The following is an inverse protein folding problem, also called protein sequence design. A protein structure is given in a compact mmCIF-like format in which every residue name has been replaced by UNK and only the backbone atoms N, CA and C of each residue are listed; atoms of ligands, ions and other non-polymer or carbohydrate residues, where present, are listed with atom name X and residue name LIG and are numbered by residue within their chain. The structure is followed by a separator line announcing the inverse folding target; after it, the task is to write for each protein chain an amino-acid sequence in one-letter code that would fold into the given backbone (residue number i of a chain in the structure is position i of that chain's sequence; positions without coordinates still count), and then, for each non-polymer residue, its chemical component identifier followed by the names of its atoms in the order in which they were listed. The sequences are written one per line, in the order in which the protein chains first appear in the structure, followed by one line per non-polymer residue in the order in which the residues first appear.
data_IF_719946281823
#
_entry.id   IF_719946281823
#
_cell.length_a   1.000
_cell.length_b   1.000
_cell.length_c   1.000
_cell.angle_alpha   90.00
_cell.angle_beta   90.00
_cell.angle_gamma   90.00
#
_symmetry.space_group_name_H-M   'P 1'
#
loop_
_entity.id
_entity.type
_entity.pdbx_description
1 polymer ?
#
# COMPACT_ATOMS: atom_id res chain seq x y z
N UNK A 1 22.79 -16.41 -11.22
CA UNK A 1 21.70 -16.87 -9.71
C UNK A 1 20.87 -17.57 -10.09
N UNK A 2 20.58 -18.46 -9.44
CA UNK A 2 20.10 -19.59 -9.93
C UNK A 2 18.27 -19.07 -9.81
N UNK A 3 17.56 -18.83 -11.15
CA UNK A 3 16.17 -17.95 -10.60
C UNK A 3 15.03 -19.08 -9.61
N UNK A 4 15.14 -18.13 -8.60
CA UNK A 4 14.59 -19.51 -7.63
C UNK A 4 12.80 -19.68 -7.99
N UNK A 5 12.73 -20.48 -8.07
CA UNK A 5 11.57 -21.76 -8.02
C UNK A 5 10.46 -20.75 -7.28
N UNK A 6 10.04 -19.85 -7.76
CA UNK A 6 8.85 -19.33 -6.70
C UNK A 6 7.90 -19.94 -6.75
N UNK A 7 7.28 -20.52 -7.61
CA UNK A 7 6.28 -21.73 -7.19
C UNK A 7 6.13 -22.59 -6.25
N UNK A 8 7.85 -23.32 -6.31
CA UNK A 8 7.51 -24.08 -5.38
C UNK A 8 7.58 -23.43 -3.52
N UNK A 9 7.90 -22.17 -3.46
CA UNK A 9 8.36 -21.48 -2.19
C UNK A 9 6.77 -21.19 -1.70
N UNK A 10 5.97 -20.68 -2.96
CA UNK A 10 4.45 -20.52 -2.96
C UNK A 10 3.64 -21.59 -2.45
N UNK A 11 3.60 -22.55 -3.07
CA UNK A 11 3.62 -24.40 -2.76
C UNK A 11 4.11 -24.26 -1.24
N UNK A 12 4.69 -24.96 -0.76
CA UNK A 12 5.32 -24.47 0.61
C UNK A 12 4.82 -23.71 1.59
N UNK A 13 4.81 -22.46 1.15
CA UNK A 13 3.64 -21.18 2.07
C UNK A 13 2.15 -22.09 2.10
N UNK A 14 1.69 -22.45 0.64
CA UNK A 14 0.47 -22.76 1.14
C UNK A 14 0.13 -23.87 1.82
N UNK A 15 1.13 -25.22 1.69
CA UNK A 15 0.82 -25.58 3.15
C UNK A 15 1.17 -25.63 4.21
N UNK A 16 2.21 -24.85 4.09
CA UNK A 16 2.36 -24.32 5.77
C UNK A 16 0.82 -23.65 6.46
N UNK A 17 0.16 -22.36 5.60
CA UNK A 17 -0.96 -22.06 6.06
C UNK A 17 -2.48 -22.83 5.99
N UNK A 18 -2.30 -24.23 5.10
CA UNK A 18 -3.40 -25.32 5.13
C UNK A 18 -3.62 -25.85 6.49
N UNK A 19 -2.10 -26.18 7.23
CA UNK A 19 -1.85 -26.85 8.24
C UNK A 19 -1.86 -25.94 9.58
N UNK A 20 -2.57 -24.97 9.26
CA UNK A 20 -3.02 -24.29 10.60
C UNK A 20 -1.50 -23.58 11.53
N UNK A 21 -0.32 -23.76 10.59
CA UNK A 21 0.94 -23.33 11.25
C UNK A 21 1.19 -21.68 10.33
N UNK A 22 0.05 -20.82 11.12
CA UNK A 22 -0.10 -19.07 10.32
C UNK A 22 1.48 -18.45 10.68
N UNK A 23 2.06 -18.98 12.06
CA UNK A 23 2.95 -18.55 12.51
C UNK A 23 4.43 -18.31 11.53
N UNK A 24 4.66 -19.78 10.95
CA UNK A 24 5.56 -20.67 10.29
C UNK A 24 5.52 -19.65 8.92
N UNK A 25 4.22 -19.74 8.33
CA UNK A 25 3.64 -19.54 7.22
C UNK A 25 3.98 -18.43 7.25
N UNK A 26 4.02 -17.02 7.76
CA UNK A 26 4.12 -15.62 7.73
C UNK A 26 5.41 -15.54 7.94
N UNK A 27 6.68 -16.19 8.73
CA UNK A 27 7.77 -16.09 8.96
C UNK A 27 8.32 -16.29 8.12
N UNK A 28 8.01 -17.25 6.98
CA UNK A 28 8.49 -18.43 5.62
C UNK A 28 8.09 -16.84 4.96
N UNK A 29 7.29 -16.37 4.72
CA UNK A 29 6.76 -15.49 3.43
C UNK A 29 7.51 -14.43 3.05
N UNK A 30 8.02 -13.82 4.96
CA UNK A 30 8.86 -12.36 4.64
C UNK A 30 10.37 -13.01 4.73
N UNK A 31 10.68 -13.95 4.82
CA UNK A 31 12.35 -14.61 4.61
C UNK A 31 12.27 -15.46 3.44
N UNK A 32 11.11 -15.69 2.75
CA UNK A 32 11.40 -16.38 1.23
C UNK A 32 10.98 -15.87 -0.03
N UNK A 33 9.55 -15.35 0.23
CA UNK A 33 8.80 -15.07 -0.65
C UNK A 33 8.82 -13.24 -1.08
N UNK A 34 9.05 -12.66 -0.16
CA UNK A 34 8.30 -11.13 0.20
C UNK A 34 9.14 -10.29 -0.97
N UNK A 35 10.74 -10.50 -1.03
CA UNK A 35 11.59 -9.63 -1.79
C UNK A 35 11.13 -10.13 -3.26
N UNK A 36 11.06 -11.14 -3.49
CA UNK A 36 10.27 -11.56 -4.91
C UNK A 36 9.41 -10.97 -5.43
N UNK A 37 7.99 -10.84 -4.38
CA UNK A 37 6.76 -10.27 -4.43
C UNK A 37 7.20 -9.18 -4.95
N UNK A 38 7.85 -8.63 -4.23
CA UNK A 38 8.39 -6.49 -4.00
C UNK A 38 8.72 -6.56 -5.97
N UNK A 39 9.61 -7.29 -6.13
CA UNK A 39 10.51 -7.17 -7.68
C UNK A 39 9.15 -7.64 -8.66
N UNK A 40 8.79 -8.69 -8.58
CA UNK A 40 7.33 -8.99 -9.56
C UNK A 40 6.26 -7.65 -9.78
N UNK A 41 6.01 -7.22 -8.12
CA UNK A 41 5.08 -6.10 -8.55
C UNK A 41 5.68 -4.59 -9.03
N UNK A 42 7.22 -4.85 -8.78
CA UNK A 42 7.72 -2.96 -9.48
C UNK A 42 7.50 -3.36 -10.84
N UNK A 43 8.01 -4.83 -11.47
CA UNK A 43 8.26 -5.32 -12.91
C UNK A 43 6.75 -5.12 -13.49
N UNK A 44 6.01 -5.21 -12.97
CA UNK A 44 4.17 -5.67 -13.58
C UNK A 44 3.62 -4.49 -13.73
N UNK A 45 3.88 -3.29 -12.61
CA UNK A 45 3.30 -2.24 -12.53
C UNK A 45 3.90 -0.96 -13.17
N UNK A 46 4.83 -0.55 -13.70
CA UNK A 46 5.77 0.45 -14.11
C UNK A 46 5.02 1.26 -14.96
N UNK A 47 4.34 1.02 -15.26
CA UNK A 47 3.24 2.08 -16.49
C UNK A 47 1.61 2.24 -15.70
N UNK A 48 1.69 1.74 -14.55
CA UNK A 48 0.36 2.28 -14.24
C UNK A 48 -0.17 3.90 -13.64
N UNK A 49 1.56 4.20 -13.01
CA UNK A 49 1.38 6.09 -12.65
C UNK A 49 2.28 6.31 -14.11
N UNK A 50 2.00 6.85 -14.94
CA UNK A 50 2.83 7.05 -16.32
C UNK A 50 3.51 8.26 -15.91
N UNK A 51 4.43 9.00 -15.85
CA UNK A 51 5.35 10.08 -16.42
C UNK A 51 5.81 11.27 -15.78
N UNK A 52 5.33 11.37 -14.49
CA UNK A 52 5.95 12.16 -13.11
C UNK A 52 6.25 11.91 -11.82
N UNK A 53 7.37 11.69 -11.12
CA UNK A 53 7.43 11.60 -9.98
C UNK A 53 6.96 12.07 -9.16
N UNK A 54 6.53 11.15 -7.99
CA UNK A 54 5.39 11.15 -6.88
C UNK A 54 6.39 12.16 -5.99
N UNK A 55 5.52 13.34 -5.39
CA UNK A 55 6.17 14.16 -4.49
C UNK A 55 5.93 13.78 -2.93
N UNK A 56 4.91 13.24 -3.07
CA UNK A 56 4.38 12.63 -2.00
C UNK A 56 3.32 11.50 -1.81
N UNK A 57 3.63 10.29 -1.03
CA UNK A 57 2.54 9.23 -0.96
C UNK A 57 1.97 9.58 0.49
N UNK A 58 0.89 9.20 0.26
CA UNK A 58 0.33 8.80 2.15
C UNK A 58 -0.66 7.42 1.89
N UNK A 59 0.09 7.02 3.01
CA UNK A 59 -0.61 5.15 2.56
C UNK A 59 -0.81 5.51 3.59
N UNK A 60 -2.40 4.99 4.04
CA UNK A 60 -3.13 4.15 5.35
C UNK A 60 -2.49 2.76 5.80
N UNK A 61 -2.33 2.45 6.99
CA UNK A 61 -1.70 1.35 7.41
C UNK A 61 -2.70 0.70 7.74
N UNK A 62 -3.14 -0.27 7.23
CA UNK A 62 -4.04 -1.55 7.96
C UNK A 62 -3.50 -2.34 8.94
N UNK A 63 -4.19 -3.27 9.13
CA UNK A 63 -3.53 -5.31 9.47
C UNK A 63 -1.78 -5.44 8.70
N UNK A 64 -1.88 -5.27 7.43
CA UNK A 64 -0.57 -5.72 6.99
C UNK A 64 0.12 -4.65 6.48
N UNK A 65 1.21 -4.41 6.41
CA UNK A 65 2.67 -3.66 6.24
C UNK A 65 2.77 -3.42 4.76
N UNK A 66 2.83 -5.15 3.82
CA UNK A 66 2.62 -5.31 2.84
C UNK A 66 2.53 -3.88 1.79
N UNK A 67 1.27 -3.18 1.24
CA UNK A 67 0.82 -2.09 0.31
C UNK A 67 1.39 -1.07 0.60
N UNK A 68 1.86 -0.89 1.73
CA UNK A 68 2.92 0.02 2.33
C UNK A 68 3.84 0.21 1.90
N UNK A 69 4.48 -1.10 1.63
CA UNK A 69 5.97 -1.60 1.07
C UNK A 69 6.23 -1.20 -0.66
N UNK A 70 5.16 -2.18 -0.91
CA UNK A 70 4.89 -2.31 -2.40
C UNK A 70 4.78 -0.79 -3.11
N UNK A 71 3.67 -0.04 -2.67
CA UNK A 71 3.20 0.83 -2.86
C UNK A 71 4.35 2.04 -2.98
N UNK A 72 5.31 2.01 -1.70
CA UNK A 72 6.50 3.22 -1.79
C UNK A 72 7.93 2.49 -2.67
N UNK A 73 7.84 1.19 -2.79
CA UNK A 73 9.17 0.65 -3.78
C UNK A 73 8.67 0.69 -5.13
N UNK A 74 7.39 0.55 -5.53
CA UNK A 74 6.96 1.16 -7.13
C UNK A 74 6.94 2.47 -7.27
N UNK A 75 6.43 3.57 -6.31
CA UNK A 75 6.16 4.96 -6.23
C UNK A 75 7.67 5.55 -6.20
N UNK A 76 8.55 5.55 -5.57
CA UNK A 76 9.62 5.95 -5.10
C UNK A 76 9.35 7.22 -4.67
N UNK A 77 8.86 7.88 -3.54
CA UNK A 77 8.28 8.93 -3.42
C UNK A 77 8.97 10.02 -2.96
N UNK A 78 9.38 11.46 -2.72
CA UNK A 78 10.01 11.88 -2.61
C UNK A 78 9.76 12.27 -1.02
N UNK A 79 8.56 12.10 -0.38
CA UNK A 79 8.30 12.08 1.06
C UNK A 79 7.29 10.75 1.15
N UNK A 80 7.14 9.99 2.27
CA UNK A 80 6.21 9.36 2.51
C UNK A 80 5.89 9.49 3.54
N UNK A 81 4.71 9.38 3.66
CA UNK A 81 3.72 9.59 5.22
C UNK A 81 2.57 8.12 5.62
N UNK A 82 2.93 7.51 6.68
CA UNK A 82 2.16 6.60 6.91
C UNK A 82 1.28 6.70 7.52
N UNK A 83 0.06 7.08 7.52
CA UNK A 83 -1.10 6.91 8.45
C UNK A 83 -1.62 5.76 9.04
N UNK A 84 -1.75 5.93 10.41
CA UNK A 84 -2.31 5.12 11.21
C UNK A 84 -2.99 5.05 12.44
N UNK A 85 -4.14 4.11 13.05
CA UNK A 85 -5.03 4.36 13.92
C UNK A 85 -4.07 4.43 15.21
N UNK A 86 -4.44 4.50 16.32
CA UNK A 86 -3.90 4.48 17.90
C UNK A 86 -3.93 3.05 18.24
N UNK A 87 -2.83 2.11 18.10
CA UNK A 87 -2.32 1.12 18.86
C UNK A 87 -2.58 -0.55 17.88
N UNK A 88 -3.43 0.01 16.90
CA UNK A 88 -3.94 -1.43 16.37
C UNK A 88 -3.02 -1.66 14.91
N UNK A 89 -2.97 -1.03 14.09
CA UNK A 89 -2.00 -1.13 13.02
C UNK A 89 -0.62 -1.00 13.25
N UNK A 90 0.03 0.05 13.71
CA UNK A 90 1.43 0.10 14.32
C UNK A 90 1.74 -0.94 15.22
N UNK A 91 1.72 -2.12 15.39
CA UNK A 91 2.63 -2.84 16.30
C UNK A 91 4.09 -3.49 16.05
N UNK A 92 4.49 -3.90 16.98
CA UNK A 92 6.25 -4.06 16.76
C UNK A 92 6.60 -4.78 15.43
N UNK A 93 5.71 -6.28 14.97
CA UNK A 93 5.77 -6.57 13.88
C UNK A 93 5.41 -5.45 12.40
N UNK A 94 4.92 -4.93 12.29
CA UNK A 94 4.54 -3.92 11.16
C UNK A 94 5.65 -2.79 11.12
N UNK A 95 6.18 -2.37 12.46
CA UNK A 95 6.91 -1.29 12.23
C UNK A 95 8.61 -1.80 11.75
N UNK A 96 8.34 -3.45 12.74
CA UNK A 96 9.87 -3.89 11.67
C UNK A 96 10.01 -4.15 10.70
N UNK A 97 8.54 -4.87 9.98
CA UNK A 97 8.36 -5.09 8.45
C UNK A 97 8.53 -3.82 7.13
N UNK A 98 7.87 -2.64 8.27
CA UNK A 98 8.60 -0.93 7.38
C UNK A 98 9.91 -0.79 6.97
N UNK A 99 10.30 -0.91 8.45
CA UNK A 99 11.62 -0.55 8.62
C UNK A 99 12.84 -1.32 8.05
N UNK A 100 12.17 -2.79 7.67
CA UNK A 100 13.26 -3.70 7.21
C UNK A 100 13.23 -3.09 5.77
N UNK A 101 12.63 -2.53 5.09
CA UNK A 101 12.10 -2.44 3.40
C UNK A 101 12.59 -1.08 3.05
N UNK A 102 11.80 -0.27 4.08
CA UNK A 102 11.99 1.68 3.61
C UNK A 102 12.43 2.15 4.72
N UNK A 103 13.37 3.14 3.90
CA UNK A 103 14.27 4.42 5.22
C UNK A 103 13.47 5.56 5.31
N UNK A 104 12.89 5.99 4.39
CA UNK A 104 12.21 7.54 4.14
C UNK A 104 10.86 7.32 4.19
N UNK A 105 10.56 7.61 5.93
CA UNK A 105 9.08 7.68 6.12
C UNK A 105 8.46 8.77 7.47
N UNK A 106 7.73 8.76 7.29
CA UNK A 106 6.78 9.27 8.52
C UNK A 106 5.46 8.84 9.09
N UNK A 107 5.66 8.73 10.31
CA UNK A 107 4.52 7.70 10.77
C UNK A 107 3.64 9.14 11.57
N UNK A 108 1.74 8.94 10.98
CA UNK A 108 1.09 9.82 11.55
C UNK A 108 0.36 9.01 12.29
N UNK A 109 -0.08 9.12 13.34
CA UNK A 109 -1.15 8.61 14.37
C UNK A 109 -2.35 9.58 14.20
N UNK A 110 -3.64 8.83 13.92
CA UNK A 110 -5.09 9.26 14.27
C UNK A 110 -5.58 9.07 15.69
N UNK A 111 -6.23 10.40 15.61
CA UNK A 111 -6.22 10.54 17.13
C UNK A 111 -7.90 10.00 17.32
N UNK A 112 -8.70 9.80 16.29
CA UNK A 112 -10.05 8.73 15.77
C UNK A 112 -10.24 8.15 14.53
N UNK A 113 -11.17 7.81 14.52
CA UNK A 113 -11.04 6.80 13.06
C UNK A 113 -12.30 7.37 12.45
N UNK A 114 -12.64 8.69 12.60
CA UNK A 114 -13.15 9.07 11.96
C UNK A 114 -13.72 9.67 10.70
N UNK A 115 -14.28 10.02 9.88
CA UNK A 115 -14.30 10.67 8.34
C UNK A 115 -13.57 12.08 8.62
N UNK A 116 -13.62 12.90 9.51
CA UNK A 116 -13.42 14.33 9.78
C UNK A 116 -12.03 14.36 9.76
N UNK A 117 -11.67 13.36 10.60
CA UNK A 117 -10.18 13.11 11.28
C UNK A 117 -9.17 12.69 10.55
N UNK A 118 -9.78 11.93 9.70
CA UNK A 118 -8.79 11.60 8.59
C UNK A 118 -8.84 12.27 7.40
N UNK A 119 -9.60 13.18 7.04
CA UNK A 119 -9.52 14.35 5.88
C UNK A 119 -9.35 15.62 6.82
N UNK A 120 -9.03 16.05 7.89
CA UNK A 120 -8.26 17.32 8.50
C UNK A 120 -6.99 16.85 8.47
N UNK A 121 -6.65 15.34 8.86
CA UNK A 121 -4.95 14.78 8.78
C UNK A 121 -4.63 14.83 7.73
N UNK A 122 -4.90 14.28 6.49
CA UNK A 122 -4.93 14.50 5.27
C UNK A 122 -4.27 15.84 4.71
N UNK A 123 -5.31 16.77 5.10
CA UNK A 123 -5.21 18.34 4.47
C UNK A 123 -4.01 19.07 5.47
N UNK A 124 -3.68 18.89 6.84
CA UNK A 124 -2.80 19.08 7.33
C UNK A 124 -1.12 18.49 6.78
N UNK A 125 -0.70 17.20 6.67
CA UNK A 125 -0.13 16.62 5.71
C UNK A 125 0.36 17.42 4.43
N UNK A 126 -0.90 17.52 3.57
CA UNK A 126 -0.49 18.36 2.17
C UNK A 126 0.11 19.70 2.44
N UNK A 127 -0.46 20.39 3.78
CA UNK A 127 0.03 21.60 4.11
C UNK A 127 1.64 21.77 4.81
N UNK A 128 1.68 20.76 5.26
CA UNK A 128 3.23 20.55 5.71
C UNK A 128 4.13 19.62 4.53
N UNK A 129 3.34 19.35 3.89
CA UNK A 129 4.55 18.40 2.93
C UNK A 129 3.84 18.98 1.09
N UNK A 130 4.12 20.36 0.54
CA UNK A 130 3.33 20.73 -0.67
C UNK A 130 3.99 20.06 -1.76
N UNK A 131 3.15 19.11 -2.43
CA UNK A 131 3.28 18.39 -3.60
C UNK A 131 2.83 19.11 -4.69
N UNK A 132 3.26 18.48 -6.21
CA UNK A 132 2.12 19.01 -7.16
C UNK A 132 1.99 17.43 -7.50
N UNK A 133 2.84 16.33 -7.27
CA UNK A 133 1.75 15.11 -7.53
C UNK A 133 1.77 14.24 -6.17
N UNK A 134 0.76 13.93 -5.88
CA UNK A 134 0.07 13.51 -4.64
C UNK A 134 -0.47 12.26 -4.78
N UNK A 135 -0.21 11.13 -4.37
CA UNK A 135 -0.97 9.83 -4.14
C UNK A 135 -1.33 9.38 -2.57
N UNK A 136 -2.46 8.93 -2.26
CA UNK A 136 -2.74 8.10 -1.39
C UNK A 136 -3.47 6.85 -1.76
N UNK A 137 -2.44 6.10 -0.87
CA UNK A 137 -2.96 4.10 -1.37
C UNK A 137 -3.79 4.62 0.26
N UNK A 138 -4.96 3.40 -0.26
CA UNK A 138 -6.02 3.34 0.45
C UNK A 138 -6.40 1.49 1.02
N UNK A 139 -4.80 1.10 0.39
CA UNK A 139 -5.38 -0.36 0.70
C UNK A 139 -5.51 -1.11 2.48
N UNK A 140 -4.77 -0.23 3.12
CA UNK A 140 -5.34 -0.43 4.22
C UNK A 140 -6.19 0.23 4.86
N UNK A 141 -6.67 0.28 6.76
CA UNK A 141 -7.64 0.95 6.91
C UNK A 141 -9.06 0.21 6.75
N UNK A 142 -9.55 1.16 7.74
CA UNK A 142 -11.49 1.15 7.21
C UNK A 142 -11.97 1.55 6.44
N UNK A 143 -13.51 1.01 5.68
CA UNK A 143 -14.13 1.78 4.49
C UNK A 143 -14.54 3.64 4.86
N UNK A 144 -14.67 3.83 6.04
CA UNK A 144 -15.21 4.78 6.31
C UNK A 144 -13.26 5.71 5.71
N UNK A 145 -12.28 5.05 6.53
CA UNK A 145 -10.92 6.09 5.77
C UNK A 145 -10.87 6.09 4.43
N UNK A 146 -11.17 4.69 3.65
CA UNK A 146 -11.55 5.22 2.33
C UNK A 146 -12.13 5.87 1.94
N UNK A 147 -13.23 6.36 2.30
CA UNK A 147 -14.55 6.97 2.15
C UNK A 147 -14.03 8.45 2.00
N UNK A 148 -13.23 8.88 2.98
CA UNK A 148 -13.25 10.07 3.65
C UNK A 148 -11.73 10.35 2.38
N UNK A 149 -10.59 9.80 2.09
CA UNK A 149 -9.74 9.76 1.35
C UNK A 149 -9.73 9.80 0.19
N UNK A 150 -10.76 9.13 -0.42
CA UNK A 150 -11.25 9.26 -2.04
C UNK A 150 -11.91 11.08 -2.18
N UNK A 151 -12.78 11.47 -1.34
CA UNK A 151 -13.14 12.73 -1.17
C UNK A 151 -12.04 13.63 -1.23
N UNK A 152 -11.27 13.22 -0.28
CA UNK A 152 -9.95 14.08 -0.14
C UNK A 152 -9.16 14.72 -1.79
N UNK A 153 -8.50 12.97 -1.96
CA UNK A 153 -8.15 12.64 -3.42
C UNK A 153 -9.52 13.92 -4.55
N UNK A 154 -10.07 13.51 -4.51
CA UNK A 154 -10.86 15.06 -5.72
C UNK A 154 -11.09 15.99 -5.35
N UNK A 155 -10.93 16.42 -3.89
CA UNK A 155 -10.51 18.06 -3.32
C UNK A 155 -9.41 18.49 -3.82
N UNK A 156 -8.63 17.67 -3.73
CA UNK A 156 -6.66 17.86 -3.56
C UNK A 156 -6.40 17.89 -4.74
N UNK A 157 -7.07 16.95 -5.68
CA UNK A 157 -6.31 16.38 -6.88
C UNK A 157 -5.08 15.53 -6.73
N UNK A 158 -5.28 14.53 -5.46
CA UNK A 158 -4.62 13.52 -6.09
C UNK A 158 -4.93 12.51 -6.29
N UNK A 159 -4.05 11.30 -6.86
CA UNK A 159 -4.03 10.01 -7.26
C UNK A 159 -4.59 9.35 -6.35
N UNK A 160 -5.83 7.99 -6.44
CA UNK A 160 -5.74 7.10 -5.21
C UNK A 160 -5.48 5.68 -5.66
N UNK A 161 -4.85 5.35 -5.12
CA UNK A 161 -4.58 3.86 -5.90
C UNK A 161 -4.30 2.68 -4.40
N UNK A 162 -4.81 1.75 -5.09
CA UNK A 162 -4.86 0.24 -4.34
C UNK A 162 -4.54 -1.21 -4.77
N UNK A 163 -3.78 -1.61 -3.61
CA UNK A 163 -2.73 -2.67 -4.09
C UNK A 163 -3.87 -3.51 -3.81
N UNK A 164 -4.40 -4.38 -5.20
CA UNK A 164 -5.10 -5.88 -5.48
C UNK A 164 -3.83 -6.82 -5.97
N UNK A 165 -4.89 -7.74 -5.69
CA UNK A 165 -4.23 -9.13 -6.59
C UNK A 165 -5.42 -10.23 -7.14
N UNK A 166 -4.57 -10.54 -8.32
CA UNK A 166 -5.13 -11.35 -9.53
C UNK A 166 -5.35 -12.66 -8.79
N UNK A 167 -5.38 -13.28 -7.87
CA UNK A 167 -5.09 -14.65 -7.40
C UNK A 167 -5.46 -14.54 -6.23
N UNK A 168 -6.66 -15.69 -5.54
CA UNK A 168 -7.07 -15.38 -4.55
C UNK A 168 -6.77 -17.43 -4.32
N UNK A 169 -6.60 -17.93 -3.02
CA UNK A 169 -6.24 -19.17 -2.72
C UNK A 169 -7.83 -19.06 -1.88
N UNK A 170 -9.14 -19.97 -2.03
CA UNK A 170 -10.20 -19.85 -1.46
C UNK A 170 -10.53 -21.00 -0.23
N UNK A 171 -9.01 -21.60 0.00
CA UNK A 171 -9.03 -22.73 1.19
C UNK A 171 -8.49 -21.67 2.15
N UNK A 172 -7.30 -21.17 2.16
CA UNK A 172 -6.97 -20.18 3.28
C UNK A 172 -7.60 -19.01 3.54
N UNK A 173 -8.32 -18.49 2.44
CA UNK A 173 -8.78 -17.22 2.18
C UNK A 173 -7.45 -15.67 2.16
N UNK A 174 -6.68 -16.05 1.50
CA UNK A 174 -5.31 -15.38 1.15
C UNK A 174 -5.25 -15.03 -0.13
N UNK A 175 -4.84 -13.92 -0.62
CA UNK A 175 -3.98 -14.00 -1.60
C UNK A 175 -2.69 -14.74 -1.71
N UNK A 176 -2.54 -14.63 -3.58
CA UNK A 176 -1.70 -15.56 -3.56
C UNK A 176 -0.46 -14.94 -3.83
N UNK A 177 1.03 -15.08 -3.15
CA UNK A 177 1.95 -13.87 -3.27
C UNK A 177 2.61 -13.90 -4.61
N UNK A 178 2.96 -12.70 -4.91
CA UNK A 178 3.03 -12.72 -5.93
C UNK A 178 2.36 -12.34 -7.21
N UNK A 179 0.97 -12.20 -6.83
CA UNK A 179 -0.63 -12.45 -7.96
C UNK A 179 -0.50 -10.70 -7.29
N UNK A 180 -0.22 -9.81 -6.89
CA UNK A 180 -0.36 -8.47 -6.49
C UNK A 180 -0.20 -7.48 -6.97
N UNK A 181 -1.05 -6.84 -7.73
CA UNK A 181 -1.36 -5.15 -8.83
C UNK A 181 -1.76 -4.00 -8.66
N UNK A 182 -0.89 -3.11 -8.62
CA UNK A 182 -1.39 -1.45 -8.25
C UNK A 182 -2.93 -1.38 -9.47
N UNK A 183 -3.74 -0.79 -8.59
CA UNK A 183 -5.04 -0.51 -9.05
C UNK A 183 -5.03 0.68 -8.68
N UNK A 184 -5.00 1.81 -10.18
CA UNK A 184 -5.28 3.23 -10.08
C UNK A 184 -6.71 3.40 -9.86
N UNK A 185 -7.24 3.53 -8.74
CA UNK A 185 -8.52 4.17 -8.04
C UNK A 185 -9.01 4.72 -9.31
N UNK A 186 -8.81 6.11 -8.57
CA UNK A 186 -9.14 7.39 -9.09
C UNK A 186 -8.15 8.63 -9.40
N UNK A 187 -8.09 9.34 -10.44
CA UNK A 187 -6.66 10.08 -11.29
C UNK A 187 -7.46 11.27 -11.66
N UNK A 188 -7.31 12.56 -10.69
CA UNK A 188 -8.29 13.33 -11.25
C UNK A 188 -7.98 13.92 -12.58
N UNK A 189 -6.66 13.78 -13.77
CA UNK A 189 -6.21 13.65 -14.79
C UNK A 189 -7.24 12.78 -15.77
N UNK A 190 -7.40 11.78 -15.08
CA UNK A 190 -7.85 10.81 -16.07
C UNK A 190 -9.51 10.91 -16.04
N UNK A 191 -9.69 11.23 -14.69
CA UNK A 191 -11.92 10.91 -14.19
C UNK A 191 -12.53 12.10 -14.50
N UNK A 192 -11.51 13.35 -14.34
CA UNK A 192 -12.40 14.93 -14.22
C UNK A 192 -11.55 15.53 -15.18
N UNK A 193 -11.17 14.98 -16.80
CA UNK A 193 -10.35 15.94 -17.43
C UNK A 193 -11.45 16.96 -17.96
N UNK A 194 -12.75 17.16 -18.01
CA UNK A 194 -13.46 18.70 -18.02
C UNK A 194 -12.56 19.64 -16.96
N UNK A 195 -12.05 19.69 -16.25
CA UNK A 195 -11.41 20.82 -15.28
C UNK A 195 -10.25 20.97 -15.92
N UNK A 196 -9.48 20.56 -16.48
CA UNK A 196 -8.28 20.78 -17.28
C UNK A 196 -8.14 21.43 -18.86
N UNK A 197 -9.43 20.80 -19.18
CA UNK A 197 -9.79 21.53 -20.55
C UNK A 197 -10.43 23.06 -20.82
N UNK A 198 -10.24 23.73 -20.31
CA UNK A 198 -10.89 24.94 -20.47
C UNK A 198 -9.46 25.77 -19.98
#
# INVERSE_FOLDING_TARGET
MEERNIELDIRRWLDLSKSGKAKEAKDFYYENLFDTVIERFEKNNQQVISGSSVDVLISILGFSPEPIVLGAKLLKPKTHIIIHDAGVSLNEENNRIIGKYLTDYHFVELQDETFSCLYDTLKEQLSIHPAQHCVINITGGKKSMSASAGIFARDFFCDLIYVDYSKYDPSTRRPEPGSEFLNLVYSPYRDLPELFHK
#
